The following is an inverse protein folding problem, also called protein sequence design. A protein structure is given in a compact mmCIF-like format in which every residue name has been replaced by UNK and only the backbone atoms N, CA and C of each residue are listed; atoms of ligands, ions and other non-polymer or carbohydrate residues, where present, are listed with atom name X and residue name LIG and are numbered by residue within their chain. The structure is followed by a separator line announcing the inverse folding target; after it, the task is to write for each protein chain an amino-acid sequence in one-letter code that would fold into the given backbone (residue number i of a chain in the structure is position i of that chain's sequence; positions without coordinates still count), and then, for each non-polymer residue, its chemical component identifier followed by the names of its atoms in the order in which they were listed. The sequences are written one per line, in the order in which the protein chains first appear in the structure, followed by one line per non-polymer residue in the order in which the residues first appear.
data_IF_980885766019
#
_entry.id   IF_980885766019
#
_cell.length_a   1.000
_cell.length_b   1.000
_cell.length_c   1.000
_cell.angle_alpha   90.00
_cell.angle_beta   90.00
_cell.angle_gamma   90.00
#
_symmetry.space_group_name_H-M   'P 1'
#
loop_
_entity.id
_entity.type
_entity.pdbx_description
1 polymer ?
#
# COMPACT_ATOMS: atom_id res chain seq x y z
N UNK A 1 25.24 43.74 61.95
CA UNK A 1 24.52 42.45 61.93
C UNK A 1 23.49 42.92 60.54
N UNK A 2 24.35 41.96 59.39
CA UNK A 2 24.34 42.16 58.04
C UNK A 2 23.72 40.67 57.17
N UNK A 3 22.66 40.17 57.50
CA UNK A 3 22.17 39.25 56.79
C UNK A 3 22.31 39.05 55.12
N UNK A 4 24.16 38.31 55.08
CA UNK A 4 24.47 38.17 53.73
C UNK A 4 23.50 36.70 53.31
N UNK A 5 22.75 37.33 52.26
CA UNK A 5 21.63 36.63 51.40
C UNK A 5 22.65 36.04 50.42
N UNK A 6 23.07 34.54 50.52
CA UNK A 6 24.50 33.68 49.91
C UNK A 6 23.33 34.30 47.91
N UNK A 7 24.61 34.50 47.35
CA UNK A 7 24.18 34.39 45.68
C UNK A 7 24.53 33.47 45.20
N UNK A 8 23.77 32.77 45.72
CA UNK A 8 24.34 30.65 44.57
C UNK A 8 23.14 30.18 43.50
N UNK A 9 22.33 31.91 42.90
CA UNK A 9 21.24 31.26 42.36
C UNK A 9 21.61 32.20 41.10
N UNK A 10 22.70 31.99 40.01
CA UNK A 10 22.43 32.42 39.06
C UNK A 10 23.72 32.01 37.87
N UNK A 11 24.56 30.72 38.17
CA UNK A 11 25.12 29.87 36.82
C UNK A 11 23.67 29.16 36.25
N UNK A 12 22.89 29.86 35.62
CA UNK A 12 21.77 28.84 34.84
C UNK A 12 22.57 28.45 33.35
N UNK A 13 23.55 27.50 33.88
CA UNK A 13 23.95 27.10 32.70
C UNK A 13 23.12 26.98 31.41
N UNK A 14 23.50 27.63 30.32
CA UNK A 14 22.94 27.50 28.66
C UNK A 14 22.32 26.32 29.17
N UNK A 15 21.02 25.62 29.44
CA UNK A 15 20.53 24.09 28.72
C UNK A 15 20.68 24.82 27.33
N UNK A 16 21.57 23.75 26.78
CA UNK A 16 22.07 23.89 25.22
C UNK A 16 20.72 22.53 24.78
N UNK A 17 20.09 23.61 23.48
CA UNK A 17 18.71 22.54 22.84
C UNK A 17 18.71 21.45 23.05
N UNK A 18 17.79 20.42 23.84
CA UNK A 18 18.17 19.56 23.86
C UNK A 18 17.22 18.98 22.46
N UNK A 19 18.22 18.51 21.37
CA UNK A 19 17.73 17.32 20.17
C UNK A 19 16.62 17.80 19.59
N UNK A 20 16.61 18.80 18.56
CA UNK A 20 15.90 19.69 17.78
C UNK A 20 15.88 19.24 15.90
N UNK A 21 17.07 18.03 16.23
CA UNK A 21 17.17 17.74 14.82
C UNK A 21 17.48 16.43 14.64
N UNK A 22 16.49 15.19 14.91
CA UNK A 22 16.28 13.98 14.98
C UNK A 22 15.14 14.05 13.73
N UNK A 23 15.28 13.36 13.10
CA UNK A 23 14.50 13.04 12.03
C UNK A 23 13.14 12.88 12.08
N UNK A 24 11.93 13.36 11.97
CA UNK A 24 10.96 12.92 12.01
C UNK A 24 10.32 11.27 11.83
N UNK A 25 10.06 10.06 13.03
CA UNK A 25 10.14 8.68 12.37
C UNK A 25 9.19 8.62 11.30
N UNK A 26 8.40 9.03 11.03
CA UNK A 26 7.32 8.97 9.92
C UNK A 26 8.01 8.89 8.80
N UNK A 27 9.44 9.57 8.29
CA UNK A 27 9.93 9.61 6.60
C UNK A 27 10.64 8.60 6.70
N UNK A 28 11.44 7.56 7.67
CA UNK A 28 12.20 6.43 7.38
C UNK A 28 10.76 5.72 7.05
N UNK A 29 11.64 4.39 5.69
CA UNK A 29 11.24 3.26 5.49
C UNK A 29 11.04 2.65 6.57
N UNK A 30 9.45 2.04 7.20
CA UNK A 30 9.91 0.92 8.36
C UNK A 30 10.73 -0.41 8.21
N UNK A 31 11.24 -0.67 9.16
CA UNK A 31 11.69 -2.15 9.13
C UNK A 31 10.87 -3.09 8.29
N UNK A 32 11.57 -4.03 7.52
CA UNK A 32 11.41 -4.96 6.95
C UNK A 32 10.07 -4.98 5.72
N UNK A 33 9.96 -3.41 5.32
CA UNK A 33 9.02 -3.32 4.47
C UNK A 33 8.96 -3.54 3.22
N UNK A 34 10.25 -3.55 2.64
CA UNK A 34 11.32 -3.96 1.37
C UNK A 34 11.41 -5.45 1.48
N UNK A 35 11.16 -6.51 2.45
CA UNK A 35 11.10 -7.84 2.42
C UNK A 35 9.61 -8.00 2.29
N UNK A 36 8.70 -7.58 3.02
CA UNK A 36 7.52 -7.68 2.62
C UNK A 36 6.31 -7.22 1.09
N UNK A 37 7.51 -6.04 0.72
CA UNK A 37 6.88 -5.72 -1.03
C UNK A 37 7.27 -6.40 -1.52
N UNK A 38 8.76 -7.50 -1.43
CA UNK A 38 9.19 -8.79 -2.40
C UNK A 38 8.39 -9.62 -2.72
N UNK A 39 8.33 -9.71 -1.23
CA UNK A 39 7.46 -10.82 -0.95
C UNK A 39 6.42 -11.07 -1.52
N UNK A 40 5.44 -10.17 -1.55
CA UNK A 40 4.61 -9.65 -1.91
C UNK A 40 4.65 -9.97 -3.61
N UNK A 41 5.58 -9.61 -4.22
CA UNK A 41 5.72 -9.47 -5.45
C UNK A 41 5.90 -10.93 -5.83
N UNK A 42 6.49 -11.87 -5.49
CA UNK A 42 6.85 -13.09 -5.26
C UNK A 42 5.48 -14.16 -5.32
N UNK A 43 4.50 -13.94 -3.93
CA UNK A 43 3.48 -14.70 -3.77
C UNK A 43 2.48 -14.10 -5.44
N UNK A 44 2.49 -12.64 -5.82
CA UNK A 44 1.88 -12.24 -7.34
C UNK A 44 1.96 -13.27 -8.53
N UNK A 45 3.59 -13.45 -8.82
CA UNK A 45 3.99 -14.17 -9.69
C UNK A 45 3.93 -15.57 -9.51
N UNK A 46 4.24 -16.46 -8.34
CA UNK A 46 4.39 -17.82 -8.50
C UNK A 46 2.83 -18.18 -7.92
N UNK A 47 1.86 -17.65 -6.92
CA UNK A 47 0.85 -17.93 -6.75
C UNK A 47 -0.30 -17.70 -7.35
N UNK A 48 -0.44 -16.51 -7.79
CA UNK A 48 -1.58 -15.85 -8.73
C UNK A 48 -1.26 -15.99 -10.12
N UNK A 49 -0.13 -16.05 -10.26
CA UNK A 49 -0.29 -15.80 -11.55
C UNK A 49 0.44 -17.29 -12.48
N UNK A 50 1.73 -17.87 -12.27
CA UNK A 50 2.26 -19.45 -12.86
C UNK A 50 1.66 -20.89 -12.14
N UNK A 51 1.31 -20.66 -11.08
CA UNK A 51 0.54 -21.99 -10.33
C UNK A 51 -1.09 -21.69 -10.81
N UNK A 52 -1.62 -20.66 -11.03
CA UNK A 52 -3.03 -20.77 -11.75
C UNK A 52 -2.75 -21.40 -13.10
N UNK A 53 -1.95 -20.22 -13.87
CA UNK A 53 -1.81 -20.45 -15.15
C UNK A 53 -1.08 -21.88 -15.93
N UNK A 54 -0.06 -22.61 -15.28
CA UNK A 54 0.20 -23.62 -15.82
C UNK A 54 0.24 -25.02 -14.45
N UNK A 55 -1.36 -25.01 -13.97
CA UNK A 55 -1.45 -26.15 -13.01
C UNK A 55 -1.31 -27.44 -13.59
N UNK A 56 -2.07 -27.69 -14.85
CA UNK A 56 -2.21 -28.63 -15.53
C UNK A 56 -1.01 -29.28 -16.44
N UNK A 57 -0.43 -28.29 -17.12
CA UNK A 57 1.38 -28.34 -17.77
C UNK A 57 2.05 -29.00 -16.96
N UNK A 58 2.05 -28.45 -15.67
CA UNK A 58 3.52 -29.05 -14.97
C UNK A 58 3.74 -30.26 -14.67
N UNK A 59 5.14 -30.97 -14.35
CA UNK A 59 4.76 -32.00 -13.48
C UNK A 59 4.82 -31.97 -12.25
N UNK A 60 4.29 -33.42 -11.82
CA UNK A 60 4.04 -33.21 -10.17
C UNK A 60 5.14 -32.97 -9.26
N UNK A 61 6.39 -33.12 -9.49
CA UNK A 61 7.27 -32.54 -8.48
C UNK A 61 7.44 -31.03 -8.45
N UNK A 62 7.58 -30.84 -10.41
CA UNK A 62 7.44 -29.12 -10.31
C UNK A 62 6.41 -28.58 -9.59
N UNK A 63 5.44 -28.96 -9.90
CA UNK A 63 3.85 -28.02 -9.29
C UNK A 63 4.66 -28.31 -7.41
N UNK A 64 4.88 -29.38 -6.89
CA UNK A 64 5.60 -29.02 -5.57
C UNK A 64 6.30 -28.06 -5.44
N UNK A 65 7.45 -27.78 -5.95
CA UNK A 65 8.67 -26.88 -6.00
C UNK A 65 7.79 -25.89 -5.43
N UNK A 66 7.39 -25.45 -6.69
CA UNK A 66 6.48 -24.01 -7.00
C UNK A 66 5.79 -23.68 -6.09
N UNK A 67 4.63 -24.62 -5.33
CA UNK A 67 3.58 -24.56 -4.43
C UNK A 67 4.91 -24.26 -3.19
N UNK A 68 5.35 -24.79 -2.21
CA UNK A 68 6.37 -24.47 -1.79
C UNK A 68 7.14 -23.02 -1.82
N UNK A 69 7.82 -23.13 -2.57
CA UNK A 69 8.18 -21.20 -3.11
C UNK A 69 7.10 -19.81 -2.81
N UNK A 70 6.04 -20.53 -2.90
CA UNK A 70 4.70 -19.87 -2.91
C UNK A 70 4.22 -19.67 -1.77
N UNK A 71 4.45 -20.91 -0.84
CA UNK A 71 3.90 -20.72 0.73
C UNK A 71 5.08 -19.85 1.60
N UNK A 72 6.42 -19.85 0.50
CA UNK A 72 7.23 -19.43 1.35
C UNK A 72 7.40 -17.83 1.34
N UNK A 73 6.92 -17.50 -0.02
CA UNK A 73 6.79 -16.09 -0.23
C UNK A 73 5.50 -14.98 0.30
N UNK A 74 4.44 -15.71 0.58
CA UNK A 74 3.36 -15.94 0.72
C UNK A 74 3.77 -15.30 2.76
N UNK A 75 4.63 -16.70 2.93
CA UNK A 75 4.55 -16.22 4.43
C UNK A 75 5.75 -15.49 4.72
N UNK A 76 6.65 -14.83 3.83
CA UNK A 76 7.33 -14.19 4.30
C UNK A 76 6.46 -12.55 4.06
N UNK A 77 6.50 -12.61 3.12
CA UNK A 77 5.45 -11.23 2.74
C UNK A 77 4.17 -10.85 4.81
N UNK A 78 3.76 -11.52 4.65
CA UNK A 78 2.55 -11.70 5.65
C UNK A 78 3.70 -11.27 6.93
N UNK A 79 4.43 -12.01 7.19
CA UNK A 79 5.44 -11.81 8.57
C UNK A 79 6.18 -10.34 8.21
N UNK A 80 6.68 -10.38 7.16
CA UNK A 80 7.77 -8.67 7.18
C UNK A 80 6.77 -7.34 7.01
N UNK A 81 5.72 -7.70 6.45
CA UNK A 81 4.45 -6.95 6.61
C UNK A 81 3.72 -6.42 8.04
N UNK A 82 3.30 -7.31 8.50
CA UNK A 82 3.43 -7.46 10.18
C UNK A 82 4.23 -6.81 10.88
N UNK A 83 5.36 -6.81 11.07
CA UNK A 83 6.02 -6.09 11.65
C UNK A 83 6.03 -4.56 11.01
N UNK A 84 6.45 -4.55 9.76
CA UNK A 84 6.61 -3.17 9.15
C UNK A 84 4.92 -2.57 9.50
N UNK A 85 3.96 -2.44 9.85
CA UNK A 85 2.79 -2.64 9.95
C UNK A 85 2.51 -1.96 11.19
N UNK A 86 3.28 -2.53 12.15
CA UNK A 86 3.24 -2.58 13.65
C UNK A 86 4.08 -0.85 13.85
N UNK A 87 4.94 -1.28 13.47
CA UNK A 87 5.88 -0.23 13.56
C UNK A 87 5.59 1.41 12.88
N UNK A 88 4.05 0.89 11.63
CA UNK A 88 3.61 2.14 10.84
C UNK A 88 2.67 2.39 11.96
N UNK A 89 1.92 1.45 12.78
CA UNK A 89 0.75 1.86 13.59
C UNK A 89 1.49 2.64 14.94
N UNK A 90 2.76 1.75 15.60
CA UNK A 90 3.11 2.55 16.77
C UNK A 90 3.70 4.24 16.35
N UNK A 91 4.20 4.28 15.32
CA UNK A 91 4.57 6.05 15.00
C UNK A 91 3.36 6.82 15.02
N UNK A 92 2.09 6.39 14.31
CA UNK A 92 0.55 6.83 14.47
C UNK A 92 0.33 6.82 15.93
N UNK A 93 0.58 6.20 16.45
CA UNK A 93 -0.11 6.03 18.05
C UNK A 93 1.18 7.25 18.89
N UNK A 94 2.29 7.54 18.97
CA UNK A 94 3.07 8.51 18.92
C UNK A 94 2.35 9.84 19.36
N UNK A 95 2.36 10.18 20.42
CA UNK A 95 2.52 11.77 20.95
C UNK A 95 3.33 12.90 19.43
N UNK A 96 3.99 12.42 18.82
CA UNK A 96 4.91 12.69 17.68
C UNK A 96 4.14 12.28 16.39
N UNK A 97 3.09 11.99 16.54
CA UNK A 97 2.37 11.68 14.63
C UNK A 97 1.38 13.24 14.62
N UNK A 98 1.40 14.11 16.23
CA UNK A 98 0.53 15.48 15.79
C UNK A 98 -0.80 15.29 15.29
N UNK A 99 -1.70 14.10 15.35
CA UNK A 99 -2.86 13.26 14.55
C UNK A 99 -3.57 13.53 16.11
N UNK A 100 -4.89 14.01 15.69
CA UNK A 100 -6.05 14.31 16.80
C UNK A 100 -5.93 13.08 17.37
N UNK A 101 -6.39 12.94 19.17
CA UNK A 101 -6.37 11.94 19.89
C UNK A 101 -7.63 11.23 18.82
N UNK A 102 -8.69 11.56 18.90
CA UNK A 102 -9.39 10.35 18.33
C UNK A 102 -8.80 9.90 17.07
N UNK A 103 -8.46 10.32 16.02
CA UNK A 103 -7.81 9.34 15.06
C UNK A 103 -6.67 8.58 15.64
N UNK A 104 -5.69 8.80 16.44
CA UNK A 104 -4.91 8.00 17.01
C UNK A 104 -5.80 6.70 17.61
N UNK A 105 -6.30 6.96 17.95
CA UNK A 105 -7.22 5.73 18.81
C UNK A 105 -7.71 5.17 17.84
N UNK A 106 -8.68 5.38 17.03
CA UNK A 106 -9.47 4.72 15.40
C UNK A 106 -8.32 3.88 15.01
N UNK A 107 -7.20 4.55 14.31
CA UNK A 107 -6.21 3.66 13.55
C UNK A 107 -5.42 2.91 14.63
N UNK A 108 -5.08 2.91 15.91
CA UNK A 108 -4.62 2.15 16.80
C UNK A 108 -5.41 1.15 17.31
N UNK A 109 -6.90 1.13 17.71
CA UNK A 109 -7.70 0.47 18.17
C UNK A 109 -8.09 -0.43 17.01
N UNK A 110 -8.38 -0.25 15.85
CA UNK A 110 -8.59 -1.04 14.30
C UNK A 110 -7.32 -1.87 13.80
N UNK A 111 -6.26 -1.28 14.34
CA UNK A 111 -4.95 -1.98 13.99
C UNK A 111 -4.56 -3.09 14.72
N UNK A 112 -4.83 -2.66 15.38
CA UNK A 112 -4.78 -3.70 16.59
C UNK A 112 -5.45 -5.05 16.76
N UNK A 113 -7.16 -4.57 16.58
CA UNK A 113 -7.63 -5.92 16.58
C UNK A 113 -7.60 -6.36 15.31
N UNK A 114 -7.20 -5.64 13.96
CA UNK A 114 -6.28 -6.72 12.95
C UNK A 114 -5.33 -7.61 12.58
N UNK A 115 -4.31 -6.97 13.48
CA UNK A 115 -3.25 -8.00 13.79
C UNK A 115 -2.92 -9.13 14.17
N UNK A 116 -3.75 -9.65 15.31
CA UNK A 116 -4.27 -10.75 16.32
C UNK A 116 -5.06 -11.74 14.69
N UNK A 117 -6.12 -11.30 14.32
CA UNK A 117 -7.05 -12.46 13.54
C UNK A 117 -6.53 -12.47 12.80
N UNK A 118 -6.02 -11.67 11.42
CA UNK A 118 -5.07 -12.11 10.37
C UNK A 118 -4.14 -12.69 10.26
N UNK A 119 -2.95 -12.80 12.05
CA UNK A 119 -2.06 -14.11 12.36
C UNK A 119 -2.48 -15.40 12.25
N UNK A 120 -3.68 -15.20 13.07
CA UNK A 120 -4.78 -16.20 12.96
C UNK A 120 -5.30 -16.94 11.48
N UNK A 121 -5.67 -15.94 11.11
CA UNK A 121 -6.53 -16.36 9.31
C UNK A 121 -4.87 -17.15 8.29
N UNK A 122 -4.35 -16.49 8.97
CA UNK A 122 -2.75 -17.05 8.11
C UNK A 122 -2.25 -18.18 8.53
N UNK A 123 -2.06 -18.24 9.84
CA UNK A 123 -1.69 -19.71 10.36
C UNK A 123 -2.89 -20.77 9.99
N UNK A 124 -4.11 -20.62 10.71
CA UNK A 124 -4.90 -21.27 10.26
C UNK A 124 -5.22 -22.19 9.48
N UNK A 125 -5.88 -23.32 9.34
CA UNK A 125 -6.31 -24.17 8.19
C UNK A 125 -7.33 -23.39 7.36
N UNK A 126 -7.61 -23.55 6.12
CA UNK A 126 -8.47 -23.18 5.45
C UNK A 126 -10.00 -23.75 5.71
N UNK A 127 -10.07 -25.12 6.38
CA UNK A 127 -10.79 -25.71 6.83
C UNK A 127 -11.96 -24.90 7.88
N UNK A 128 -11.02 -24.14 8.35
CA UNK A 128 -11.55 -23.56 9.36
C UNK A 128 -11.69 -22.22 9.68
N UNK A 129 -11.92 -21.56 8.71
CA UNK A 129 -11.82 -20.03 7.76
C UNK A 129 -13.72 -19.99 7.71
N UNK A 130 -13.97 -19.13 8.41
CA UNK A 130 -15.59 -19.23 8.34
C UNK A 130 -15.80 -17.79 7.77
N UNK A 131 -16.70 -17.58 6.38
CA UNK A 131 -16.84 -16.72 6.10
C UNK A 131 -17.11 -15.47 6.70
N UNK A 132 -18.32 -15.53 7.69
CA UNK A 132 -18.01 -14.39 8.49
C UNK A 132 -16.90 -14.34 8.81
N UNK A 133 -16.18 -14.60 9.22
CA UNK A 133 -14.69 -13.82 10.05
C UNK A 133 -13.96 -13.25 8.65
N UNK A 134 -13.92 -13.96 7.29
CA UNK A 134 -13.21 -13.01 6.70
C UNK A 134 -13.82 -11.74 5.97
N UNK A 135 -15.22 -11.87 6.04
CA UNK A 135 -16.01 -10.72 5.96
C UNK A 135 -15.77 -9.45 7.14
N UNK A 136 -15.51 -9.59 8.58
CA UNK A 136 -15.44 -8.80 9.62
C UNK A 136 -13.64 -8.40 9.64
N UNK A 137 -12.70 -9.38 9.29
CA UNK A 137 -11.32 -8.84 8.37
C UNK A 137 -11.39 -7.89 7.35
N UNK A 138 -12.51 -8.26 6.19
CA UNK A 138 -12.40 -7.00 5.36
C UNK A 138 -12.96 -5.89 5.89
N UNK A 139 -14.00 -6.00 6.45
CA UNK A 139 -14.42 -4.62 6.95
C UNK A 139 -13.50 -3.81 8.03
N UNK A 140 -12.21 -4.31 8.76
CA UNK A 140 -12.11 -3.65 9.62
C UNK A 140 -10.57 -3.28 9.09
N UNK A 141 -9.86 -4.08 7.79
CA UNK A 141 -9.32 -3.68 6.81
C UNK A 141 -9.58 -2.43 6.63
N UNK A 142 -10.67 -2.25 5.62
CA UNK A 142 -11.13 -1.06 4.95
C UNK A 142 -11.42 -0.28 6.12
N UNK A 143 -11.86 -0.11 7.19
CA UNK A 143 -12.39 0.69 7.57
C UNK A 143 -10.51 1.56 8.06
N UNK A 144 -9.73 0.56 8.78
CA UNK A 144 -8.60 0.79 8.92
C UNK A 144 -7.85 1.84 7.68
N UNK A 145 -8.25 1.32 6.30
CA UNK A 145 -7.60 2.10 5.11
C UNK A 145 -8.30 3.55 4.81
N UNK A 146 -9.09 3.54 5.33
CA UNK A 146 -10.37 4.82 5.41
C UNK A 146 -9.44 5.85 6.51
N UNK A 147 -9.32 5.46 7.69
CA UNK A 147 -8.67 6.09 8.80
C UNK A 147 -7.46 6.39 8.54
N UNK A 148 -6.60 5.55 7.69
CA UNK A 148 -5.09 6.34 7.29
C UNK A 148 -5.08 6.80 6.29
N UNK A 149 -6.19 6.83 5.59
CA UNK A 149 -6.46 7.59 4.02
C UNK A 149 -6.36 9.13 4.62
N UNK A 150 -7.52 9.32 5.48
CA UNK A 150 -8.17 10.40 6.36
C UNK A 150 -7.32 11.25 7.03
N UNK A 151 -6.31 10.44 7.96
CA UNK A 151 -5.11 11.22 8.24
C UNK A 151 -4.09 11.77 7.40
N UNK A 152 -3.62 11.06 5.91
CA UNK A 152 -2.98 11.51 5.55
C UNK A 152 -3.31 12.93 4.36
N UNK A 153 -4.47 13.09 4.35
CA UNK A 153 -4.97 13.99 3.61
C UNK A 153 -5.30 14.95 4.25
N UNK A 154 -5.36 14.84 5.79
CA UNK A 154 -5.78 16.06 6.94
C UNK A 154 -4.12 16.86 6.65
N UNK A 155 -3.05 16.37 6.34
CA UNK A 155 -1.66 16.65 6.67
C UNK A 155 -1.62 17.61 5.45
N UNK A 156 -2.77 18.02 4.62
CA UNK A 156 -2.40 18.59 3.31
C UNK A 156 -0.53 18.57 2.48
N UNK A 157 -0.49 17.60 2.38
CA UNK A 157 0.80 17.68 1.79
C UNK A 157 0.80 18.25 -0.13
N UNK A 158 1.89 17.85 -0.65
CA UNK A 158 1.97 18.19 -2.28
C UNK A 158 0.51 17.23 -2.72
N UNK A 159 -0.01 18.45 -3.81
CA UNK A 159 -1.21 18.08 -4.85
C UNK A 159 -1.11 16.56 -5.26
N UNK A 160 -0.15 15.66 -5.77
CA UNK A 160 0.16 14.54 -6.37
C UNK A 160 0.11 13.56 -5.26
N UNK A 161 0.40 13.62 -3.85
CA UNK A 161 0.31 12.85 -2.68
C UNK A 161 -1.39 12.80 -2.19
N UNK A 162 -2.13 14.36 -2.04
CA UNK A 162 -2.85 14.22 -2.04
C UNK A 162 -4.11 13.77 -2.96
N UNK A 163 -3.59 13.80 -4.33
CA UNK A 163 -4.64 12.98 -5.61
C UNK A 163 -4.53 12.00 -5.45
N UNK A 164 -2.91 11.25 -4.68
CA UNK A 164 -3.05 10.21 -4.64
C UNK A 164 -3.97 9.19 -3.40
N UNK A 165 -3.89 9.56 -2.70
CA UNK A 165 -4.98 9.62 -1.47
C UNK A 165 -6.37 9.33 -1.44
N UNK A 166 -7.04 10.53 -2.50
CA UNK A 166 -7.87 11.04 -2.82
C UNK A 166 -8.46 9.75 -3.69
N UNK A 167 -7.79 9.12 -4.39
CA UNK A 167 -7.58 8.00 -5.80
C UNK A 167 -8.12 6.62 -4.96
N UNK A 168 -6.91 6.56 -3.62
CA UNK A 168 -7.53 5.76 -2.73
C UNK A 168 -8.44 5.59 -2.45
N UNK A 169 -9.24 7.01 -1.78
CA UNK A 169 -10.66 6.63 -1.16
C UNK A 169 -11.27 6.42 -1.78
N UNK A 170 -11.19 6.17 -2.87
CA UNK A 170 -12.60 6.59 -4.12
C UNK A 170 -12.58 4.53 -4.52
N UNK A 171 -11.07 4.38 -4.51
CA UNK A 171 -10.85 3.19 -4.81
C UNK A 171 -11.41 2.04 -3.55
N UNK A 172 -11.31 2.09 -2.32
CA UNK A 172 -11.00 1.32 -1.49
C UNK A 172 -12.93 1.86 -0.85
N UNK A 173 -13.56 2.98 -0.88
CA UNK A 173 -14.70 2.86 -0.47
C UNK A 173 -15.54 2.22 -1.65
N UNK A 174 -15.39 2.38 -2.98
CA UNK A 174 -16.60 2.02 -4.13
C UNK A 174 -16.44 0.40 -3.87
N UNK A 175 -14.71 -0.05 -3.28
CA UNK A 175 -15.09 -1.71 -3.51
C UNK A 175 -15.28 -2.23 -2.23
N UNK A 176 -15.86 -1.89 -1.03
CA UNK A 176 -16.36 -2.24 0.25
C UNK A 176 -17.68 -1.92 0.08
N UNK A 177 -18.29 -0.64 -0.76
CA UNK A 177 -19.64 -0.51 -0.78
C UNK A 177 -20.35 -1.69 -2.00
N UNK A 178 -19.55 -1.30 -3.55
CA UNK A 178 -19.59 -2.96 -3.90
C UNK A 178 -19.79 -4.37 -3.71
N UNK A 179 -19.19 -4.50 -2.81
CA UNK A 179 -19.65 -5.56 -1.42
C UNK A 179 -20.50 -5.84 -0.83
N UNK A 180 -21.21 -4.93 -0.28
CA UNK A 180 -22.31 -4.46 0.80
C UNK A 180 -23.17 -4.27 0.06
N UNK A 181 -23.30 -3.87 -1.15
CA UNK A 181 -24.51 -4.04 -2.61
C UNK A 181 -24.74 -4.88 -3.03
N UNK A 182 -23.59 -6.27 -3.49
CA UNK A 182 -23.32 -7.11 -4.04
C UNK A 182 -24.66 -8.06 -2.78
N UNK A 183 -24.14 -8.07 -1.71
CA UNK A 183 -24.51 -9.29 -0.29
C UNK A 183 -25.74 -9.00 0.01
N UNK A 184 -26.12 -7.51 0.23
CA UNK A 184 -27.23 -7.23 1.00
C UNK A 184 -28.23 -7.13 -0.33
N UNK A 185 -27.90 -6.81 -1.43
CA UNK A 185 -29.15 -6.46 -2.32
C UNK A 185 -28.95 -8.23 -3.09
N UNK A 186 -28.41 -8.92 -2.94
CA UNK A 186 -28.28 -10.33 -3.61
C UNK A 186 -29.32 -11.19 -2.41
N UNK A 187 -29.64 -11.15 -1.04
CA UNK A 187 -30.74 -11.37 0.22
C UNK A 187 -31.88 -10.98 -0.31
N UNK A 188 -31.93 -9.30 -0.47
CA UNK A 188 -32.75 -8.67 -0.91
C UNK A 188 -34.03 -8.91 -2.28
N UNK A 189 -33.43 -9.61 -2.81
CA UNK A 189 -33.68 -9.76 -4.38
C UNK A 189 -34.04 -8.58 -4.96
N UNK A 190 -33.52 -7.69 -4.65
CA UNK A 190 -33.44 -6.15 -5.29
C UNK A 190 -32.84 -5.99 -6.97
N UNK A 191 -33.67 -5.79 -7.89
CA UNK A 191 -33.49 -5.67 -9.22
C UNK A 191 -32.06 -4.75 -9.73
N UNK A 192 -32.10 -4.03 -9.02
CA UNK A 192 -30.57 -2.99 -9.75
C UNK A 192 -29.12 -3.73 -8.48
N UNK A 193 -29.50 -4.27 -7.69
CA UNK A 193 -28.61 -4.67 -7.20
C UNK A 193 -27.10 -4.95 -8.03
N UNK A 194 -27.18 -5.71 -9.00
CA UNK A 194 -25.85 -6.04 -10.02
C UNK A 194 -25.43 -4.64 -10.63
N UNK A 195 -26.51 -4.05 -11.16
CA UNK A 195 -25.40 -2.30 -12.01
C UNK A 195 -25.29 -1.59 -11.08
N UNK A 196 -25.49 -1.83 -9.82
CA UNK A 196 -25.19 -0.82 -8.79
C UNK A 196 -24.01 -0.95 -8.45
N UNK A 197 -24.11 -2.38 -7.67
CA UNK A 197 -22.33 -2.44 -7.91
C UNK A 197 -21.31 -2.95 -8.55
N UNK A 198 -22.05 -2.38 -10.09
CA UNK A 198 -20.94 -2.54 -10.98
C UNK A 198 -20.62 -1.12 -10.81
N UNK A 199 -21.49 -0.08 -10.77
CA UNK A 199 -21.02 0.94 -11.17
C UNK A 199 -20.34 1.53 -10.22
N UNK A 200 -20.12 1.10 -9.13
CA UNK A 200 -19.04 1.26 -7.66
C UNK A 200 -17.91 0.69 -7.85
N UNK A 201 -17.91 -0.72 -8.82
CA UNK A 201 -16.57 -1.52 -8.64
C UNK A 201 -15.80 -0.69 -9.74
N UNK A 202 -16.56 -0.44 -10.64
CA UNK A 202 -15.51 0.00 -12.20
C UNK A 202 -15.06 1.64 -12.10
N UNK A 203 -16.03 2.34 -10.88
CA UNK A 203 -15.59 3.70 -10.42
C UNK A 203 -13.88 3.46 -9.24
N UNK A 204 -14.09 2.24 -8.83
CA UNK A 204 -12.83 2.32 -8.00
C UNK A 204 -11.70 1.61 -8.55
N UNK A 205 -11.93 0.57 -9.88
CA UNK A 205 -11.14 0.02 -10.09
C UNK A 205 -10.23 0.97 -11.18
N UNK A 206 -11.36 2.01 -11.74
CA UNK A 206 -10.43 3.44 -13.06
C UNK A 206 -9.66 4.18 -11.38
N UNK A 207 -10.09 4.57 -10.45
CA UNK A 207 -9.54 5.15 -9.26
C UNK A 207 -8.44 4.87 -8.98
N UNK A 208 -8.42 3.14 -8.73
CA UNK A 208 -7.16 2.29 -8.38
C UNK A 208 -6.19 2.45 -9.41
N UNK A 209 -6.16 2.43 -11.09
CA UNK A 209 -5.35 2.43 -12.14
C UNK A 209 -4.84 3.52 -12.37
N UNK A 210 -5.98 4.72 -11.56
CA UNK A 210 -4.80 6.36 -11.75
C UNK A 210 -4.00 6.33 -10.58
N UNK A 211 -3.88 5.71 -9.43
CA UNK A 211 -2.70 6.03 -8.26
C UNK A 211 -1.46 6.04 -8.87
N UNK A 212 -0.67 4.85 -9.78
CA UNK A 212 0.26 4.85 -10.11
C UNK A 212 0.65 6.45 -10.89
N UNK A 213 -0.21 6.57 -11.68
CA UNK A 213 0.30 8.17 -12.21
C UNK A 213 -0.07 8.84 -11.77
N UNK A 214 -0.93 9.23 -10.31
CA UNK A 214 -0.78 10.74 -9.28
C UNK A 214 0.09 10.02 -8.71
N UNK A 215 0.70 8.86 -8.51
CA UNK A 215 2.03 8.86 -7.93
C UNK A 215 3.34 8.95 -8.77
N UNK A 216 3.20 8.98 -9.64
CA UNK A 216 4.51 9.21 -10.95
C UNK A 216 4.81 10.48 -10.82
N UNK A 217 3.60 11.57 -10.66
CA UNK A 217 3.70 13.38 -10.95
C UNK A 217 4.77 13.47 -9.69
N UNK A 218 4.76 12.60 -8.50
CA UNK A 218 5.53 13.12 -7.18
C UNK A 218 6.66 12.76 -7.17
N UNK A 219 6.84 11.81 -8.15
CA UNK A 219 8.19 11.39 -8.07
C UNK A 219 9.07 12.29 -9.30
N UNK A 220 10.09 12.86 -8.93
CA UNK A 220 10.66 13.92 -9.68
C UNK A 220 12.15 13.12 -9.78
N UNK A 221 12.61 12.69 -11.69
CA UNK A 221 13.83 12.28 -12.35
C UNK A 221 14.73 13.13 -12.17
N UNK A 222 16.28 12.91 -11.11
CA UNK A 222 16.99 13.85 -11.87
C UNK A 222 18.07 13.57 -12.93
N UNK A 223 17.01 13.41 -14.59
CA UNK A 223 17.54 12.98 -15.81
C UNK A 223 19.05 13.58 -15.94
N UNK A 224 19.96 14.75 -15.29
CA UNK A 224 21.16 15.44 -15.71
C UNK A 224 22.42 14.22 -15.34
N UNK A 225 21.50 13.40 -13.77
CA UNK A 225 22.37 12.95 -12.78
C UNK A 225 22.63 11.40 -13.17
N UNK A 226 23.99 10.59 -13.00
CA UNK A 226 24.18 9.52 -13.20
C UNK A 226 23.50 8.48 -12.72
N UNK A 227 22.95 8.80 -11.36
CA UNK A 227 21.71 8.08 -11.12
C UNK A 227 20.16 8.26 -11.63
N UNK A 228 20.21 9.61 -11.64
CA UNK A 228 18.86 9.68 -12.64
C UNK A 228 18.90 9.01 -13.69
N UNK A 229 19.80 8.69 -14.86
CA UNK A 229 19.59 7.89 -15.86
C UNK A 229 19.76 6.58 -15.58
N UNK A 230 20.16 5.99 -14.70
CA UNK A 230 20.42 4.36 -14.32
C UNK A 230 18.75 4.49 -13.63
N UNK A 231 18.21 5.03 -13.20
CA UNK A 231 16.47 4.74 -12.51
C UNK A 231 15.62 5.06 -13.55
N UNK A 232 16.01 6.26 -14.80
CA UNK A 232 15.20 5.68 -16.24
C UNK A 232 15.07 4.60 -16.59
N UNK A 233 16.42 3.83 -16.85
CA UNK A 233 16.79 2.64 -17.66
C UNK A 233 16.46 1.44 -16.75
N UNK A 234 16.43 1.48 -15.20
CA UNK A 234 15.20 0.56 -15.16
C UNK A 234 14.35 0.51 -14.62
N UNK A 235 13.64 1.99 -14.39
CA UNK A 235 12.03 2.27 -14.83
C UNK A 235 11.31 1.55 -16.02
N UNK A 236 12.27 1.82 -16.92
CA UNK A 236 11.65 1.72 -18.73
C UNK A 236 11.99 -0.32 -18.63
N UNK A 237 13.10 -0.43 -18.35
CA UNK A 237 13.30 -2.54 -17.91
C UNK A 237 11.80 -2.71 -17.48
N UNK A 238 11.33 -2.34 -16.08
CA UNK A 238 10.26 -2.58 -15.34
C UNK A 238 8.74 -2.46 -16.48
N UNK A 239 8.82 -1.27 -16.76
CA UNK A 239 7.61 -0.91 -17.95
C UNK A 239 7.58 -2.07 -18.83
N UNK A 240 8.90 -2.49 -19.58
CA UNK A 240 8.98 -3.45 -20.56
C UNK A 240 8.70 -4.20 -20.75
N UNK A 241 8.96 -4.91 -19.10
CA UNK A 241 8.82 -6.42 -18.15
C UNK A 241 7.88 -6.94 -18.23
N UNK A 242 7.10 -5.83 -17.99
CA UNK A 242 5.54 -6.23 -17.37
C UNK A 242 4.67 -5.68 -18.93
N UNK A 243 4.74 -5.18 -19.79
CA UNK A 243 3.93 -4.99 -20.91
C UNK A 243 4.59 -6.48 -22.06
N UNK A 244 6.00 -6.73 -21.45
CA UNK A 244 6.08 -8.42 -22.36
C UNK A 244 5.51 -9.41 -22.10
N UNK A 245 5.43 -9.43 -20.27
CA UNK A 245 5.08 -10.28 -19.58
C UNK A 245 3.70 -10.78 -19.83
N UNK A 246 2.58 -9.37 -19.76
CA UNK A 246 1.53 -9.26 -20.28
C UNK A 246 1.42 -10.14 -21.80
N UNK A 247 2.24 -9.85 -22.67
CA UNK A 247 1.88 -10.27 -23.85
C UNK A 247 2.06 -11.98 -23.98
N UNK A 248 2.64 -12.20 -23.11
CA UNK A 248 3.37 -13.09 -23.41
C UNK A 248 2.30 -14.17 -22.35
N UNK A 249 1.95 -13.42 -21.18
CA UNK A 249 0.69 -14.49 -20.30
C UNK A 249 -0.60 -14.59 -21.28
N UNK A 250 -1.05 -13.39 -22.17
CA UNK A 250 -1.92 -13.86 -23.50
C UNK A 250 -1.95 -14.75 -24.15
N UNK A 251 -0.51 -14.95 -24.78
CA UNK A 251 -0.47 -15.61 -25.66
C UNK A 251 -0.26 -17.39 -25.17
N UNK A 252 -0.08 -17.22 -23.95
CA UNK A 252 0.44 -18.52 -23.06
C UNK A 252 -1.36 -19.35 -22.61
N UNK A 253 -2.14 -18.62 -22.26
CA UNK A 253 -3.50 -18.88 -21.50
C UNK A 253 -4.69 -19.02 -22.55
N UNK A 254 -4.15 -17.83 -24.10
CA UNK A 254 -5.62 -17.66 -24.56
C UNK A 254 -6.54 -17.06 -23.69
N UNK A 255 -7.79 -17.96 -24.06
CA UNK A 255 -9.45 -17.73 -24.03
C UNK A 255 -9.37 -17.03 -22.42
N UNK A 256 -8.70 -17.80 -21.58
CA UNK A 256 -9.09 -18.06 -19.77
C UNK A 256 -8.15 -16.81 -19.59
N UNK A 257 -7.74 -15.74 -20.23
CA UNK A 257 -6.54 -14.90 -19.63
C UNK A 257 -7.72 -13.89 -19.22
N UNK A 258 -8.81 -13.40 -18.83
CA UNK A 258 -9.79 -12.57 -18.36
C UNK A 258 -10.14 -13.01 -17.27
N UNK A 259 -10.22 -14.65 -16.78
CA UNK A 259 -10.66 -15.18 -15.22
C UNK A 259 -8.80 -15.58 -14.75
N UNK A 260 -7.99 -15.54 -15.33
CA UNK A 260 -6.49 -15.93 -14.54
C UNK A 260 -6.24 -13.96 -13.92
N UNK A 261 -6.24 -13.24 -14.73
CA UNK A 261 -6.19 -11.63 -14.19
C UNK A 261 -6.90 -11.06 -13.69
N UNK A 262 -8.04 -11.69 -13.55
CA UNK A 262 -9.05 -11.34 -12.43
C UNK A 262 -8.87 -12.11 -11.13
N UNK A 263 -8.58 -13.13 -11.37
CA UNK A 263 -7.71 -13.86 -10.00
C UNK A 263 -6.41 -13.40 -9.18
N UNK A 264 -5.47 -12.53 -10.48
CA UNK A 264 -4.30 -12.10 -9.35
C UNK A 264 -4.76 -11.01 -9.27
N UNK A 265 -5.36 -10.17 -9.68
CA UNK A 265 -5.52 -8.51 -9.60
C UNK A 265 -6.73 -7.51 -9.71
N UNK A 266 -7.74 -8.62 -9.63
CA UNK A 266 -9.48 -8.09 -8.98
C UNK A 266 -9.68 -7.23 -9.95
N UNK A 267 -8.99 -6.92 -11.13
CA UNK A 267 -9.30 -5.85 -12.05
C UNK A 267 -10.45 -6.61 -13.25
N UNK A 268 -11.64 -5.98 -13.55
CA UNK A 268 -12.85 -6.88 -14.41
C UNK A 268 -13.57 -5.40 -15.40
N UNK A 269 -13.14 -4.37 -14.92
CA UNK A 269 -13.71 -2.97 -15.83
C UNK A 269 -13.48 -3.36 -17.19
N UNK A 270 -12.53 -4.09 -17.69
CA UNK A 270 -11.49 -4.06 -19.40
C UNK A 270 -11.70 -5.34 -19.22
N UNK A 271 -12.73 -6.40 -19.16
CA UNK A 271 -12.46 -7.84 -18.88
C UNK A 271 -12.95 -8.77 -20.40
N UNK A 272 -13.34 -7.73 -21.20
CA UNK A 272 -13.10 -8.40 -22.90
C UNK A 272 -11.98 -9.07 -23.04
N UNK A 273 -11.98 -10.45 -23.66
CA UNK A 273 -10.49 -10.88 -24.35
C UNK A 273 -9.58 -10.04 -25.02
N UNK A 274 -9.73 -8.65 -25.70
CA UNK A 274 -8.74 -8.20 -26.23
C UNK A 274 -8.73 -6.69 -25.74
N UNK A 275 -9.49 -6.49 -24.77
CA UNK A 275 -9.23 -5.30 -24.17
C UNK A 275 -8.49 -5.48 -22.94
N UNK A 276 -8.11 -6.44 -22.01
CA UNK A 276 -7.18 -7.09 -21.18
C UNK A 276 -5.86 -6.05 -21.46
N UNK A 277 -5.61 -6.43 -22.13
CA UNK A 277 -4.27 -5.33 -23.21
C UNK A 277 -3.81 -4.11 -22.71
N UNK A 278 -5.20 -3.16 -22.57
CA UNK A 278 -5.10 -1.89 -21.73
C UNK A 278 -4.63 -1.83 -20.49
N UNK A 279 -5.07 -2.86 -19.50
CA UNK A 279 -4.14 -3.26 -18.27
C UNK A 279 -2.92 -2.98 -18.44
N UNK A 280 -1.90 -3.11 -19.22
CA UNK A 280 -0.42 -2.90 -19.56
C UNK A 280 -0.37 -2.20 -19.27
N UNK A 281 -0.88 -0.88 -19.50
CA UNK A 281 -0.43 0.14 -19.54
C UNK A 281 -0.29 0.87 -18.33
N UNK A 282 -1.63 1.13 -17.88
CA UNK A 282 -0.86 1.52 -16.00
C UNK A 282 -0.58 0.63 -15.05
N UNK A 283 -0.50 -0.66 -15.67
CA UNK A 283 0.44 -1.28 -14.52
C UNK A 283 2.12 -1.12 -15.19
N UNK A 284 2.47 -1.18 -16.43
CA UNK A 284 3.41 -0.66 -16.57
C UNK A 284 3.82 0.48 -16.07
N UNK A 285 3.32 1.75 -16.29
CA UNK A 285 3.16 3.09 -15.38
C UNK A 285 3.84 2.66 -14.26
N UNK A 286 2.61 2.06 -13.34
CA UNK A 286 3.01 1.77 -12.06
C UNK A 286 4.51 1.06 -11.45
N UNK A 287 4.80 -0.16 -12.61
CA UNK A 287 5.79 -1.00 -11.72
C UNK A 287 6.98 0.39 -12.16
N UNK A 288 7.06 1.12 -13.06
CA UNK A 288 7.96 2.08 -13.51
C UNK A 288 8.01 3.11 -12.56
N UNK A 289 7.08 3.90 -12.30
CA UNK A 289 6.98 4.31 -10.96
C UNK A 289 7.35 4.06 -9.70
N UNK A 290 7.02 3.07 -8.98
CA UNK A 290 7.64 2.28 -8.30
C UNK A 290 8.98 1.83 -8.53
N UNK A 291 9.87 1.50 -9.05
CA UNK A 291 11.12 1.32 -9.53
C UNK A 291 11.81 3.08 -9.47
N UNK A 292 11.34 3.98 -10.08
CA UNK A 292 11.80 5.11 -9.79
C UNK A 292 11.49 5.53 -8.59
N UNK A 293 10.82 5.50 -7.66
CA UNK A 293 10.36 5.51 -6.12
C UNK A 293 11.50 4.66 -5.18
N UNK A 294 11.76 3.76 -5.75
CA UNK A 294 12.43 2.78 -4.68
C UNK A 294 14.13 3.62 -4.73
N UNK A 295 14.18 3.83 -6.13
CA UNK A 295 15.85 4.25 -6.41
C UNK A 295 16.27 5.86 -5.81
N UNK A 296 15.06 6.60 -5.43
CA UNK A 296 14.97 7.85 -4.98
C UNK A 296 16.08 7.85 -3.90
N UNK A 297 16.91 9.12 -3.71
CA UNK A 297 17.82 9.42 -2.56
C UNK A 297 16.97 9.79 -1.42
N UNK A 298 15.63 10.24 -1.59
CA UNK A 298 14.34 10.75 -0.83
C UNK A 298 13.83 8.98 -0.33
N UNK A 299 14.04 9.30 1.45
CA UNK A 299 13.29 7.85 2.35
C UNK A 299 11.95 8.21 2.16
N UNK A 300 11.32 9.82 1.47
CA UNK A 300 9.66 9.39 1.56
C UNK A 300 9.63 9.01 0.52
N UNK A 301 10.52 8.92 -0.53
CA UNK A 301 9.83 8.80 -2.12
C UNK A 301 10.36 7.20 -1.96
N UNK A 302 11.13 6.84 -1.33
CA UNK A 302 11.46 5.14 -1.36
C UNK A 302 9.96 4.64 -0.53
N UNK A 303 9.56 5.05 -0.16
CA UNK A 303 8.70 4.94 1.17
C UNK A 303 6.92 4.39 0.14
N UNK A 304 6.92 5.54 -0.61
CA UNK A 304 5.84 5.80 -1.67
C UNK A 304 6.31 4.53 -2.79
N UNK A 305 7.89 4.14 -3.27
CA UNK A 305 8.29 3.17 -4.07
C UNK A 305 7.89 1.67 -3.60
N UNK A 306 8.47 1.31 -2.33
CA UNK A 306 7.52 0.37 -1.67
C UNK A 306 5.97 0.00 -1.25
N UNK A 307 5.12 1.28 -1.21
CA UNK A 307 4.01 1.13 -1.04
C UNK A 307 3.02 0.46 -2.78
N UNK A 308 3.76 1.35 -3.93
CA UNK A 308 3.07 1.07 -4.91
C UNK A 308 3.31 -0.44 -5.19
N UNK A 309 4.77 -0.89 -5.34
CA UNK A 309 4.79 -2.36 -5.65
C UNK A 309 3.72 -3.19 -4.99
N UNK A 310 3.40 -2.80 -3.06
CA UNK A 310 2.53 -3.71 -2.37
C UNK A 310 1.25 -3.70 -3.24
N UNK A 311 0.55 -2.27 -3.37
CA UNK A 311 -0.62 -1.49 -4.46
C UNK A 311 -0.71 -3.12 -5.25
N UNK A 312 0.55 -2.84 -5.91
CA UNK A 312 0.50 -3.85 -7.43
C UNK A 312 -0.04 -4.96 -7.21
N UNK A 313 0.62 -5.40 -6.08
CA UNK A 313 0.64 -7.14 -5.86
C UNK A 313 -0.54 -7.57 -5.48
N UNK A 314 -0.98 -6.46 -4.38
CA UNK A 314 -2.44 -7.02 -3.80
C UNK A 314 -3.43 -6.52 -4.90
N UNK A 315 -3.76 -6.17 -5.91
CA UNK A 315 -4.79 -5.55 -6.71
C UNK A 315 -5.94 -4.86 -6.45
N UNK A 316 -6.90 -4.66 -6.77
CA UNK A 316 -8.00 -4.53 -6.35
C UNK A 316 -8.47 -4.71 -5.43
N UNK A 317 -9.55 -4.29 -4.81
CA UNK A 317 -10.18 -4.83 -3.03
C UNK A 317 -10.19 -5.89 -2.93
N UNK A 318 -8.96 -6.30 -2.43
CA UNK A 318 -8.57 -8.00 -2.09
C UNK A 318 -9.12 -8.06 -1.01
N UNK A 319 -9.33 -9.85 -1.22
CA UNK A 319 -10.66 -10.35 0.16
C UNK A 319 -9.60 -11.54 0.55
N UNK A 320 -8.20 -12.20 0.18
CA UNK A 320 -7.39 -12.56 0.89
C UNK A 320 -6.87 -12.05 1.87
N UNK A 321 -6.48 -12.66 3.71
CA UNK A 321 -5.77 -11.58 4.83
C UNK A 321 -4.93 -11.33 3.98
N UNK A 322 -3.84 -12.32 3.61
CA UNK A 322 -2.87 -11.72 3.23
C UNK A 322 -2.49 -10.19 2.56
N UNK A 323 -3.35 -10.63 1.17
CA UNK A 323 -3.45 -9.29 0.59
C UNK A 323 -3.84 -7.80 1.12
N UNK A 324 -5.01 -7.95 2.18
CA UNK A 324 -5.46 -7.33 3.00
C UNK A 324 -4.56 -6.27 3.98
N UNK A 325 -3.96 -7.04 3.89
CA UNK A 325 -2.66 -6.49 5.21
C UNK A 325 -1.70 -5.63 4.22
N UNK A 326 -0.89 -6.51 3.04
CA UNK A 326 -0.32 -5.34 2.36
C UNK A 326 -1.34 -4.20 1.67
N UNK A 327 -2.11 -4.42 1.64
CA UNK A 327 -3.02 -3.04 1.00
C UNK A 327 -3.13 -2.22 2.46
N UNK A 328 -3.30 -2.57 3.67
CA UNK A 328 -3.39 -2.02 4.71
C UNK A 328 -2.12 -0.75 5.49
N UNK A 329 -0.97 -2.15 4.80
CA UNK A 329 0.49 -1.72 4.98
C UNK A 329 0.79 -0.39 3.81
N UNK A 330 0.17 -1.27 2.85
CA UNK A 330 0.78 -0.14 1.38
C UNK A 330 -0.04 1.41 1.74
N UNK A 331 -1.18 1.75 2.10
CA UNK A 331 -2.05 2.85 2.49
C UNK A 331 -1.13 3.97 3.38
N UNK A 332 -0.85 2.70 4.69
CA UNK A 332 -0.18 3.32 5.31
C UNK A 332 1.09 3.82 5.78
N UNK A 333 1.97 3.46 4.50
CA UNK A 333 3.15 4.13 4.04
C UNK A 333 2.71 5.11 3.15
N UNK A 334 1.68 5.37 1.89
CA UNK A 334 1.56 6.58 1.17
C UNK A 334 0.80 7.38 2.29
N UNK A 335 0.18 7.06 3.34
CA UNK A 335 -0.22 8.04 4.58
C UNK A 335 0.82 8.69 5.07
N UNK A 336 1.90 7.66 5.54
CA UNK A 336 3.12 8.11 6.27
C UNK A 336 4.19 9.30 5.23
N UNK A 337 4.17 8.92 3.85
CA UNK A 337 4.79 10.03 3.52
C UNK A 337 4.30 11.51 2.57
N UNK A 338 2.89 11.00 3.15
CA UNK A 338 2.05 12.44 3.31
C UNK A 338 2.06 13.21 3.92
N UNK A 339 2.03 13.14 5.70
CA UNK A 339 2.65 13.70 6.28
C UNK A 339 4.03 14.34 6.82
N UNK A 340 5.13 13.41 6.42
CA UNK A 340 6.45 13.74 6.58
C UNK A 340 6.81 14.57 5.36
N UNK A 341 6.07 14.55 4.25
CA UNK A 341 6.04 15.53 3.02
C UNK A 341 5.92 17.24 4.05
N UNK A 342 4.91 17.11 4.28
CA UNK A 342 3.96 18.10 4.66
C UNK A 342 4.76 19.04 5.77
N UNK A 343 5.23 17.89 6.98
CA UNK A 343 5.92 18.64 7.68
C UNK A 343 7.14 19.50 7.38
N UNK A 344 8.29 18.17 6.47
CA UNK A 344 8.77 19.18 5.64
C UNK A 344 8.91 20.50 4.89
N UNK A 345 8.00 20.63 4.54
CA UNK A 345 7.40 21.97 3.83
C UNK A 345 7.19 22.91 4.86
N UNK A 346 6.31 22.98 5.99
CA UNK A 346 6.15 23.42 7.50
C UNK A 346 7.55 23.85 8.13
N UNK A 347 8.35 23.27 8.06
CA UNK A 347 9.63 23.35 8.26
C UNK A 347 10.47 24.25 7.27
N UNK A 348 10.32 24.42 6.31
CA UNK A 348 10.91 25.11 5.33
C UNK A 348 10.33 26.94 4.97
N UNK A 349 9.05 26.71 5.36
CA UNK A 349 8.28 27.82 5.78
C UNK A 349 8.44 28.52 6.98
N UNK A 350 8.82 28.62 8.23
CA UNK A 350 8.90 28.75 9.21
C UNK A 350 10.27 29.16 9.31
N UNK A 351 11.45 28.76 8.63
CA UNK A 351 12.20 29.26 8.64
C UNK A 351 12.72 30.59 7.70
N UNK A 352 11.82 30.61 6.97
CA UNK A 352 11.89 31.88 5.82
C UNK A 352 11.15 33.30 7.10
N UNK A 353 10.74 33.03 7.81
CA UNK A 353 10.37 34.27 8.40
C UNK A 353 10.77 34.74 9.89
N UNK A 354 11.82 34.05 10.15
CA UNK A 354 12.67 34.53 10.95
C UNK A 354 14.31 35.33 10.56
N UNK A 355 14.41 35.57 8.94
CA UNK A 355 15.20 35.98 8.19
C UNK A 355 14.89 37.79 8.31
#
# INVERSE_FOLDING_TARGET
MSEVIDSSLAAVAPIAPIESARPVPLGAVPPLTWMAALGCAADLIINRILLRTWADGLSREAFLHLDRWGAFSRNLAVVSGLVALSFCLSAYGSRKSELPLSARIGIMGFGWALIPIVVMMTFLPLAWMRVELVLVIAGLAHALILLLILAGIHWRSTKAISSTLALLLVAYLSGIVSLIVSLVGGRALWEHTERLAFAFRWSGELAYLAVPIAVGFAVRIPWREARGKLTLVFSMIAAVGVAAGMVVWRNSVGGDLTNLFYGAFRLDFLAEQNAVGWYAVPLSIGWAVAVAATLSKDPTLRQLGAALVLLLCTGYAPRTPSALIMSVLAVALISRAAVATALRRRAAEGDTTER
#
